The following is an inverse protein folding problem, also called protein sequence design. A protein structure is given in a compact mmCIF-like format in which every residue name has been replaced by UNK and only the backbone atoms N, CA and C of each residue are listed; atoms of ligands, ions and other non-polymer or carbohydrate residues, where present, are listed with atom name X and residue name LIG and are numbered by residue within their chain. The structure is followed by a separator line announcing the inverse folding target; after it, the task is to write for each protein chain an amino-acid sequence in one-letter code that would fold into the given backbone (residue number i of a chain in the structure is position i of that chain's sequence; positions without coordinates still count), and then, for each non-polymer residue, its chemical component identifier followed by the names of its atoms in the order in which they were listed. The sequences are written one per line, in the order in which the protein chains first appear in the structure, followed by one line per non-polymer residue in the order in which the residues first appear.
data_IF_563264826927
#
_entry.id   IF_563264826927
#
_cell.length_a   1.000
_cell.length_b   1.000
_cell.length_c   1.000
_cell.angle_alpha   90.00
_cell.angle_beta   90.00
_cell.angle_gamma   90.00
#
_symmetry.space_group_name_H-M   'P 1'
#
loop_
_entity.id
_entity.type
_entity.pdbx_description
1 polymer ?
#
# COMPACT_ATOMS: atom_id res chain seq x y z
N UNK A 1 17.25 -5.13 19.73
CA UNK A 1 16.17 -4.06 20.00
C UNK A 1 15.78 -4.50 18.66
N UNK A 2 15.20 -5.39 17.99
CA UNK A 2 14.01 -5.66 16.68
C UNK A 2 13.48 -4.18 16.81
N UNK A 3 13.04 -3.40 16.02
CA UNK A 3 12.34 -2.34 15.90
C UNK A 3 11.33 -2.32 15.33
N UNK A 4 10.33 -3.07 16.28
CA UNK A 4 8.66 -3.03 15.09
C UNK A 4 8.26 -2.22 14.48
N UNK A 5 8.07 -2.52 13.35
CA UNK A 5 7.43 -1.58 12.28
C UNK A 5 5.96 -1.18 12.53
N UNK A 6 5.37 -2.75 11.84
CA UNK A 6 4.12 -2.38 12.10
C UNK A 6 3.53 -3.76 12.95
N UNK A 7 2.35 -2.95 13.36
CA UNK A 7 1.80 -4.38 14.52
C UNK A 7 0.13 -4.51 13.83
N UNK A 8 0.31 -5.93 14.00
CA UNK A 8 -1.06 -6.48 13.94
C UNK A 8 -2.18 -6.11 14.05
N UNK A 9 -3.02 -5.79 14.04
CA UNK A 9 -4.29 -5.54 14.47
C UNK A 9 -5.54 -6.14 14.15
N UNK A 10 -6.84 -6.42 14.55
CA UNK A 10 -8.23 -7.16 14.38
C UNK A 10 -7.69 -8.37 14.25
N UNK A 11 -6.42 -9.26 15.10
CA UNK A 11 -6.57 -10.46 14.91
C UNK A 11 -5.55 -11.25 14.39
N UNK A 12 -4.91 -10.09 13.31
CA UNK A 12 -3.87 -10.39 12.16
C UNK A 12 -4.35 -10.11 10.99
N UNK A 13 -5.36 -9.88 10.93
CA UNK A 13 -5.76 -9.56 9.25
C UNK A 13 -5.42 -8.16 8.93
N UNK A 14 -5.34 -7.33 9.26
CA UNK A 14 -4.80 -5.72 9.36
C UNK A 14 -3.19 -5.52 9.81
N UNK A 15 -2.19 -4.29 9.05
CA UNK A 15 -0.89 -4.36 9.77
C UNK A 15 -0.98 -2.71 9.36
N UNK A 16 -0.56 -2.35 11.13
CA UNK A 16 -0.53 -0.41 11.05
C UNK A 16 0.88 -0.47 10.92
N UNK A 17 1.11 0.76 10.28
CA UNK A 17 2.43 1.50 10.74
C UNK A 17 2.49 1.96 12.24
N UNK A 18 3.95 1.38 13.26
CA UNK A 18 3.88 1.75 14.44
C UNK A 18 5.11 2.62 14.41
N UNK A 19 5.81 2.34 13.49
CA UNK A 19 7.53 3.42 13.69
C UNK A 19 6.66 4.26 12.30
N UNK A 20 8.15 5.35 12.56
CA UNK A 20 8.05 6.60 11.54
C UNK A 20 8.83 5.41 10.21
N UNK A 21 9.60 4.88 10.61
CA UNK A 21 9.92 3.91 8.84
C UNK A 21 8.85 3.29 8.56
N UNK A 22 8.09 2.38 9.60
CA UNK A 22 7.06 1.70 8.62
C UNK A 22 5.92 3.01 7.91
N UNK A 23 5.61 4.48 8.56
CA UNK A 23 4.70 5.50 8.01
C UNK A 23 5.41 5.61 6.64
N UNK A 24 6.67 5.79 6.84
CA UNK A 24 7.17 6.36 5.18
C UNK A 24 6.99 4.82 4.41
N UNK A 25 7.33 4.09 4.52
CA UNK A 25 6.75 3.32 3.52
C UNK A 25 5.60 2.87 2.85
N UNK A 26 4.41 3.35 4.18
CA UNK A 26 3.04 3.19 3.72
C UNK A 26 2.68 4.32 3.00
N UNK A 27 3.36 5.61 3.59
CA UNK A 27 2.99 6.59 2.16
C UNK A 27 3.49 6.91 1.12
N UNK A 28 4.45 6.63 1.20
CA UNK A 28 5.77 5.99 -0.28
C UNK A 28 4.43 5.75 -1.42
N UNK A 29 3.94 4.17 -0.56
CA UNK A 29 3.33 3.01 -1.57
C UNK A 29 1.69 3.71 -2.25
N UNK A 30 1.21 5.04 -0.64
CA UNK A 30 -0.02 5.58 -0.92
C UNK A 30 -0.01 6.33 -1.88
N UNK A 31 1.00 7.59 -1.97
CA UNK A 31 1.18 8.31 -3.07
C UNK A 31 1.76 7.62 -4.21
N UNK A 32 2.41 7.22 -4.54
CA UNK A 32 2.60 6.03 -5.77
C UNK A 32 1.53 5.78 -6.17
N UNK A 33 0.50 5.40 -5.61
CA UNK A 33 -1.21 4.61 -5.97
C UNK A 33 -1.64 5.48 -6.45
N UNK A 34 -1.67 7.18 -5.55
CA UNK A 34 -2.43 8.09 -6.16
C UNK A 34 -2.41 8.92 -8.01
N UNK A 35 -0.69 8.87 -7.59
CA UNK A 35 -0.09 9.21 -9.04
C UNK A 35 -0.53 8.57 -10.47
N UNK A 36 -0.16 7.11 -9.87
CA UNK A 36 -0.31 5.96 -10.91
C UNK A 36 -1.81 6.25 -11.02
N UNK A 37 -2.62 6.34 -10.29
CA UNK A 37 -4.35 6.31 -10.43
C UNK A 37 -4.49 7.95 -11.25
N UNK A 38 -3.83 9.07 -10.74
CA UNK A 38 -4.33 10.08 -11.87
C UNK A 38 -3.75 9.71 -12.92
N UNK A 39 -2.85 9.59 -13.41
CA UNK A 39 -2.24 9.32 -14.41
C UNK A 39 -3.04 8.31 -15.12
N UNK A 40 -3.64 7.14 -14.51
CA UNK A 40 -4.61 5.93 -15.07
C UNK A 40 -5.69 6.87 -16.05
N UNK A 41 -6.19 7.75 -14.95
CA UNK A 41 -7.25 8.27 -15.23
C UNK A 41 -7.48 9.35 -15.91
N UNK A 42 -6.68 10.28 -16.21
CA UNK A 42 -6.35 11.07 -17.12
C UNK A 42 -6.17 10.29 -18.81
N UNK A 43 -5.98 9.34 -18.45
CA UNK A 43 -5.73 8.18 -20.09
C UNK A 43 -7.21 7.65 -20.15
N UNK A 44 -8.22 7.75 -19.52
CA UNK A 44 -9.22 6.69 -19.41
C UNK A 44 -10.66 7.16 -20.25
N UNK A 45 -11.31 6.58 -20.71
CA UNK A 45 -12.80 7.14 -21.09
C UNK A 45 -13.59 6.67 -20.20
N UNK A 46 -13.81 6.20 -19.62
CA UNK A 46 -14.84 5.43 -18.01
C UNK A 46 -13.67 5.33 -17.00
N UNK A 47 -14.60 5.02 -15.75
CA UNK A 47 -14.63 5.03 -14.98
C UNK A 47 -14.20 3.27 -14.01
N UNK A 48 -14.85 2.68 -15.31
CA UNK A 48 -14.45 1.19 -15.35
C UNK A 48 -13.01 0.92 -16.09
N UNK A 49 -12.39 1.65 -17.17
CA UNK A 49 -11.21 1.96 -17.38
C UNK A 49 -10.38 2.03 -16.58
N UNK A 50 -10.51 3.29 -16.07
CA UNK A 50 -9.69 3.66 -14.85
C UNK A 50 -9.24 2.49 -13.45
N UNK A 51 -10.02 2.31 -13.14
CA UNK A 51 -10.16 0.82 -12.09
C UNK A 51 -9.56 -0.32 -12.66
N UNK A 52 -9.60 -0.53 -14.04
CA UNK A 52 -8.78 -1.90 -14.67
C UNK A 52 -7.45 -1.65 -14.96
N UNK A 53 -7.71 -0.50 -15.54
CA UNK A 53 -5.64 0.17 -15.78
C UNK A 53 -5.19 0.45 -14.27
N UNK A 54 -5.83 0.30 -13.64
CA UNK A 54 -5.13 0.71 -11.69
C UNK A 54 -4.96 -0.23 -11.26
N UNK A 55 -6.02 -1.02 -11.38
CA UNK A 55 -5.91 -2.40 -10.14
C UNK A 55 -4.64 -3.13 -10.08
N UNK A 56 -4.14 -3.54 -11.18
CA UNK A 56 -2.79 -4.28 -11.70
C UNK A 56 -1.39 -3.62 -10.23
N UNK A 57 -1.90 -2.32 -10.68
CA UNK A 57 -0.49 -1.78 -9.46
C UNK A 57 -0.88 -1.37 -8.31
N UNK A 58 -2.05 -1.37 -8.05
CA UNK A 58 -2.85 -1.14 -6.40
C UNK A 58 -2.88 -2.46 -6.22
N UNK A 59 -2.69 -4.04 -6.73
CA UNK A 59 -2.60 -5.43 -6.39
C UNK A 59 -1.13 -5.10 -5.73
N UNK A 60 -0.16 -5.21 -6.56
CA UNK A 60 1.32 -5.21 -6.34
C UNK A 60 1.80 -4.35 -5.23
N UNK A 61 1.30 -3.11 -5.16
CA UNK A 61 1.38 -2.13 -3.99
C UNK A 61 1.09 -2.81 -2.76
N UNK A 62 0.20 -3.27 -2.76
CA UNK A 62 -0.55 -3.73 -1.56
C UNK A 62 -0.20 -5.29 -0.96
N UNK A 63 0.39 -5.74 -2.11
CA UNK A 63 0.89 -7.29 -1.80
C UNK A 63 2.43 -7.07 -0.77
N UNK A 64 3.11 -5.71 -1.94
CA UNK A 64 4.47 -4.96 -1.35
C UNK A 64 4.09 -4.84 0.02
N UNK A 65 3.12 -3.89 0.21
CA UNK A 65 2.87 -3.55 1.91
C UNK A 65 2.95 -4.68 3.11
N UNK A 66 2.13 -5.81 2.49
CA UNK A 66 1.88 -7.09 3.93
C UNK A 66 3.42 -7.34 3.53
N UNK A 67 3.97 -7.84 2.55
CA UNK A 67 5.80 -8.31 2.86
C UNK A 67 6.29 -7.51 3.17
N UNK A 68 6.44 -6.30 3.34
CA UNK A 68 7.25 -5.61 4.21
C UNK A 68 6.43 -5.45 5.76
N UNK A 69 5.49 -5.08 6.24
CA UNK A 69 4.75 -5.46 7.13
C UNK A 69 4.79 -6.80 7.97
N UNK A 70 4.63 -8.09 7.14
CA UNK A 70 4.81 -9.37 7.53
C UNK A 70 6.11 -9.45 8.16
N UNK A 71 7.37 -9.38 7.63
CA UNK A 71 8.64 -9.07 7.72
C UNK A 71 8.99 -8.18 9.08
N UNK A 72 8.43 -7.53 9.15
CA UNK A 72 8.87 -5.79 10.33
C UNK A 72 7.92 -6.22 11.52
N UNK A 73 6.64 -6.70 11.17
CA UNK A 73 5.85 -7.14 11.90
C UNK A 73 6.93 -8.28 13.88
N UNK A 74 6.53 -8.13 15.23
CA UNK A 74 6.65 -8.88 16.33
C UNK A 74 5.55 -9.21 16.44
#
# INVERSE_FOLDING_TARGET
MSRTWFKRVWGGWCEVPISWEGWIVTLLLLGANLWYFERVDNASHSVSDTLIGWAPFFIVSAVLLTVVARFTSR
#
